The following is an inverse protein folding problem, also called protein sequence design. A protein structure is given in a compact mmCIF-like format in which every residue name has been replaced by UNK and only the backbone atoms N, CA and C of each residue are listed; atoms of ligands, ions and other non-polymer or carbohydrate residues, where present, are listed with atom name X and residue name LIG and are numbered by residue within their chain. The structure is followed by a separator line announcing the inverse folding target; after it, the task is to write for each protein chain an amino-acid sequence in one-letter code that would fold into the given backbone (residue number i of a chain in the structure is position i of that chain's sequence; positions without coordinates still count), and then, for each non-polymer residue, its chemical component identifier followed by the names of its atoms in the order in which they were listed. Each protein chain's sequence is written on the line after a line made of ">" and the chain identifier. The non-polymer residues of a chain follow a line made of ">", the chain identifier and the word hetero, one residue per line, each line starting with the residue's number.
data_IF_641094107652
#
_entry.id   IF_641094107652
#
_cell.length_a   1.000
_cell.length_b   1.000
_cell.length_c   1.000
_cell.angle_alpha   90.00
_cell.angle_beta   90.00
_cell.angle_gamma   90.00
#
_symmetry.space_group_name_H-M   'P 1'
#
loop_
_entity.id
_entity.type
_entity.pdbx_description
1 polymer ?
#
# COMPACT_ATOMS: atom_id res chain seq x y z
N UNK A 1 6.06 41.89 4.67
CA UNK A 1 5.38 41.03 4.34
C UNK A 1 3.88 41.69 5.85
N UNK A 2 3.12 41.29 5.28
CA UNK A 2 1.69 41.70 6.26
C UNK A 2 1.59 40.66 6.78
N UNK A 3 1.86 40.47 8.02
CA UNK A 3 1.70 39.51 9.38
C UNK A 3 0.65 38.22 9.00
N UNK A 4 -0.33 38.74 8.49
CA UNK A 4 -1.46 37.91 8.21
C UNK A 4 -1.41 37.33 6.78
N UNK A 5 -0.73 37.62 5.97
CA UNK A 5 -0.51 37.00 4.52
C UNK A 5 0.90 36.30 4.96
N UNK A 6 1.74 36.38 5.45
CA UNK A 6 3.01 35.41 6.01
C UNK A 6 1.88 34.03 6.60
N UNK A 7 0.72 33.95 7.71
CA UNK A 7 0.46 33.07 8.61
C UNK A 7 -0.62 32.69 7.15
N UNK A 8 -1.27 33.06 6.38
CA UNK A 8 -2.52 32.79 5.80
C UNK A 8 -0.89 31.49 4.64
N UNK A 9 -0.20 32.08 4.23
CA UNK A 9 0.85 31.52 3.63
C UNK A 9 1.84 29.68 3.95
N UNK A 10 1.53 30.38 5.11
CA UNK A 10 2.04 29.05 6.26
C UNK A 10 1.28 28.08 6.29
N UNK A 11 0.00 28.73 6.66
CA UNK A 11 -1.35 27.27 6.53
C UNK A 11 -1.80 26.78 5.27
N UNK A 12 -1.39 27.56 4.17
CA UNK A 12 -1.81 26.88 2.93
C UNK A 12 -0.02 25.63 2.35
N UNK A 13 0.78 26.19 2.68
CA UNK A 13 1.34 25.29 2.59
C UNK A 13 1.92 23.96 3.57
N UNK A 14 1.17 23.62 4.77
CA UNK A 14 0.92 22.71 5.16
C UNK A 14 -0.05 21.94 4.85
N UNK A 15 -1.42 22.55 4.91
CA UNK A 15 -2.17 21.69 3.68
C UNK A 15 -1.83 21.34 2.11
N UNK A 16 -0.88 21.92 1.50
CA UNK A 16 -0.20 21.19 0.48
C UNK A 16 0.62 20.06 0.47
N UNK A 17 1.11 19.74 1.66
CA UNK A 17 1.93 18.48 1.88
C UNK A 17 1.08 17.51 1.87
N UNK A 18 0.82 16.38 0.42
CA UNK A 18 0.15 15.14 0.22
C UNK A 18 0.45 14.63 1.21
N UNK A 19 -0.13 14.13 2.35
CA UNK A 19 0.51 13.22 3.23
C UNK A 19 -0.12 11.98 2.14
N UNK A 20 1.13 11.11 1.89
CA UNK A 20 1.12 10.20 0.82
C UNK A 20 1.73 9.34 1.54
N UNK A 21 0.68 8.31 2.55
CA UNK A 21 0.51 7.37 2.91
C UNK A 21 0.65 6.44 2.53
N UNK A 22 1.91 5.97 2.07
CA UNK A 22 2.05 4.96 1.12
C UNK A 22 0.96 3.29 1.30
N UNK A 23 0.33 3.32 0.52
CA UNK A 23 -0.42 1.56 0.55
C UNK A 23 0.60 0.89 0.26
N UNK A 24 1.51 0.21 2.01
CA UNK A 24 2.24 -0.90 1.51
C UNK A 24 1.81 -1.78 1.79
N UNK A 25 0.67 -2.18 2.08
CA UNK A 25 -0.56 -3.48 1.89
C UNK A 25 -0.93 -3.47 0.14
N UNK A 26 -1.13 -2.00 -0.48
CA UNK A 26 -1.32 -2.75 -1.80
C UNK A 26 -0.19 -3.05 -2.95
N UNK A 27 0.36 -1.80 -2.46
CA UNK A 27 2.24 -2.39 -3.39
C UNK A 27 2.32 -3.91 -3.19
N UNK A 28 2.76 -4.32 -1.89
CA UNK A 28 3.27 -5.92 -1.32
C UNK A 28 2.01 -6.84 -2.49
N UNK A 29 1.11 -6.89 -2.40
CA UNK A 29 -0.29 -7.38 -2.82
C UNK A 29 0.32 -7.01 -4.26
N UNK A 30 0.27 -6.32 -5.01
CA UNK A 30 0.84 -5.55 -6.44
C UNK A 30 2.25 -6.51 -7.08
N UNK A 31 3.23 -6.66 -6.46
CA UNK A 31 4.56 -7.55 -6.26
C UNK A 31 4.18 -8.26 -6.36
N UNK A 32 3.65 -9.49 -5.29
CA UNK A 32 2.98 -10.88 -5.22
C UNK A 32 2.61 -10.91 -6.59
N UNK A 33 1.53 -10.68 -6.88
CA UNK A 33 0.62 -10.91 -8.51
C UNK A 33 2.34 -11.54 -9.31
N UNK A 34 2.57 -9.94 -9.38
CA UNK A 34 3.58 -9.90 -10.62
C UNK A 34 4.70 -11.28 -10.43
N UNK A 35 5.31 -11.61 -9.10
CA UNK A 35 6.06 -13.03 -9.33
C UNK A 35 5.28 -13.99 -9.27
N UNK A 36 4.12 -14.23 -9.34
CA UNK A 36 3.56 -15.67 -9.72
C UNK A 36 2.53 -15.58 -11.63
N UNK A 37 3.21 -14.74 -11.66
CA UNK A 37 2.16 -14.13 -13.10
C UNK A 37 2.23 -15.20 -14.29
N UNK A 38 4.00 -15.18 -14.11
CA UNK A 38 4.58 -15.77 -15.35
C UNK A 38 5.11 -17.49 -14.88
N UNK A 39 4.25 -17.85 -14.15
CA UNK A 39 4.88 -19.59 -13.74
C UNK A 39 3.83 -20.70 -13.73
N UNK A 40 4.55 -21.51 -14.75
CA UNK A 40 3.87 -22.83 -15.21
C UNK A 40 3.49 -23.44 -13.76
N UNK A 41 2.61 -22.67 -13.22
CA UNK A 41 2.15 -23.76 -11.86
C UNK A 41 1.17 -22.91 -11.01
N UNK A 42 0.13 -23.51 -10.50
CA UNK A 42 -0.40 -22.64 -9.40
C UNK A 42 0.05 -22.41 -7.92
N UNK A 43 -0.01 -21.20 -8.01
CA UNK A 43 0.78 -20.44 -6.77
C UNK A 43 -0.28 -20.11 -6.16
N UNK A 44 -0.42 -20.13 -4.56
CA UNK A 44 -1.03 -19.67 -3.51
C UNK A 44 -0.34 -18.95 -2.44
N UNK A 45 -0.75 -17.69 -1.85
CA UNK A 45 0.20 -16.95 -1.36
C UNK A 45 -0.49 -16.51 0.53
N UNK A 46 -0.23 -16.59 1.36
CA UNK A 46 -1.05 -16.23 2.86
C UNK A 46 0.52 -15.16 3.23
N UNK A 47 0.25 -13.90 3.61
CA UNK A 47 1.15 -12.94 3.90
C UNK A 47 0.20 -12.68 5.40
N UNK A 48 1.05 -12.91 6.73
CA UNK A 48 0.57 -12.40 7.88
C UNK A 48 1.30 -11.28 8.40
N UNK A 49 0.35 -10.11 8.65
CA UNK A 49 1.45 -8.55 8.64
C UNK A 49 0.71 -8.29 9.83
N UNK A 50 2.04 -8.07 11.06
CA UNK A 50 1.78 -7.95 12.77
C UNK A 50 0.60 -8.58 13.07
N UNK A 51 0.39 -9.54 12.60
CA UNK A 51 -0.53 -10.93 13.54
C UNK A 51 -1.98 -10.70 12.99
N UNK A 52 -2.09 -9.60 11.90
CA UNK A 52 -3.82 -9.27 11.78
C UNK A 52 -4.51 -8.82 10.31
N UNK A 53 -3.39 -8.55 9.77
CA UNK A 53 -3.48 -8.21 8.43
C UNK A 53 -3.04 -9.83 7.58
N UNK A 54 -3.91 -10.22 6.75
CA UNK A 54 -3.79 -11.05 5.68
C UNK A 54 -3.61 -10.21 4.31
N UNK A 55 -3.02 -10.73 3.20
CA UNK A 55 -2.63 -10.90 1.78
C UNK A 55 -2.89 -12.11 1.39
N UNK A 56 -3.75 -12.35 1.03
CA UNK A 56 -3.98 -13.89 0.20
C UNK A 56 -4.18 -13.79 -1.25
N UNK A 57 -3.36 -14.39 -1.76
CA UNK A 57 -3.66 -14.75 -3.22
C UNK A 57 -3.78 -16.58 -3.39
N UNK A 58 -5.00 -16.74 -3.98
CA UNK A 58 -5.23 -17.83 -4.54
C UNK A 58 -5.94 -18.79 -3.63
N UNK A 59 -6.40 -18.47 -2.00
CA UNK A 59 -6.45 -18.60 -0.97
C UNK A 59 -8.18 -19.90 -1.27
N UNK A 60 -8.43 -19.81 -2.24
CA UNK A 60 -9.65 -20.81 -2.23
C UNK A 60 -9.63 -22.32 -2.96
N UNK A 61 -8.22 -22.24 -3.62
CA UNK A 61 -7.75 -23.47 -3.99
C UNK A 61 -7.46 -24.53 -3.12
N UNK A 62 -7.39 -26.00 -2.52
CA UNK A 62 -6.70 -26.75 -1.05
C UNK A 62 -5.61 -27.08 -1.86
N UNK A 63 -4.14 -26.90 -1.62
CA UNK A 63 -3.03 -26.92 -2.12
C UNK A 63 -3.02 -28.66 -1.32
N UNK A 64 -1.88 -29.18 -1.92
CA UNK A 64 -1.40 -30.28 -1.56
C UNK A 64 -0.94 -30.76 0.10
#
# INVERSE_FOLDING_TARGET
>A
MNKYVSTILSILLVFALPVIAKDKKGELKKLLREAIANKKAQVGIAVIINGEDTITLNNKVRYP
#
